data_IF_813737184841
#
_entry.id   IF_813737184841
#
_cell.length_a   1.000
_cell.length_b   1.000
_cell.length_c   1.000
_cell.angle_alpha   90.00
_cell.angle_beta   90.00
_cell.angle_gamma   90.00
#
_symmetry.space_group_name_H-M   'P 1'
#
loop_
_entity.id
_entity.type
_entity.pdbx_description
1 polymer ?
2 non-polymer ?
3 non-polymer ?
4 non-polymer ?
5 non-polymer ?
6 non-polymer ?
7 non-polymer ?
8 water ?
#
# COMPACT_ATOMS: atom_id res chain seq x y z
N UNK A 1 10.24 -20.45 -28.27
CA UNK A 1 11.54 -21.04 -27.98
C UNK A 1 11.94 -20.89 -26.51
N UNK A 2 13.16 -21.25 -26.28
CA UNK A 2 13.75 -21.17 -24.93
C UNK A 2 13.72 -19.81 -24.35
N UNK A 3 14.00 -18.79 -25.16
CA UNK A 3 14.04 -17.42 -24.65
C UNK A 3 12.67 -16.96 -24.22
N UNK A 4 11.65 -17.26 -25.03
CA UNK A 4 10.34 -16.89 -24.71
C UNK A 4 9.85 -17.60 -23.41
N UNK A 5 10.17 -18.86 -23.32
CA UNK A 5 9.70 -19.63 -22.23
C UNK A 5 10.33 -19.04 -20.91
N UNK A 6 11.61 -18.75 -20.89
CA UNK A 6 12.29 -18.21 -19.68
C UNK A 6 11.76 -16.84 -19.35
N UNK A 7 11.56 -16.05 -20.39
CA UNK A 7 11.01 -14.76 -20.24
C UNK A 7 9.58 -14.75 -19.63
N UNK A 8 8.71 -15.64 -20.13
CA UNK A 8 7.39 -15.78 -19.62
C UNK A 8 7.38 -16.25 -18.21
N UNK A 9 8.25 -17.19 -17.89
CA UNK A 9 8.40 -17.66 -16.55
C UNK A 9 8.82 -16.50 -15.62
N UNK A 10 9.73 -15.67 -16.06
CA UNK A 10 10.13 -14.55 -15.26
C UNK A 10 8.99 -13.53 -15.08
N UNK A 11 8.27 -13.26 -16.16
CA UNK A 11 7.10 -12.41 -16.11
C UNK A 11 5.96 -12.94 -15.16
N UNK A 12 5.59 -14.21 -15.25
CA UNK A 12 4.66 -14.76 -14.40
C UNK A 12 5.10 -14.78 -12.93
N UNK A 13 6.35 -15.03 -12.60
CA UNK A 13 6.80 -14.84 -11.20
C UNK A 13 6.63 -13.41 -10.74
N UNK A 14 6.98 -12.41 -11.57
CA UNK A 14 6.76 -10.98 -11.23
C UNK A 14 5.27 -10.74 -10.95
N UNK A 15 4.36 -11.24 -11.83
CA UNK A 15 2.96 -11.11 -11.55
C UNK A 15 2.51 -11.74 -10.22
N UNK A 16 2.96 -12.97 -9.95
CA UNK A 16 2.73 -13.66 -8.68
C UNK A 16 3.24 -12.87 -7.50
N UNK A 17 4.42 -12.28 -7.65
CA UNK A 17 5.06 -11.47 -6.58
C UNK A 17 4.17 -10.23 -6.32
N UNK A 18 3.81 -9.53 -7.38
CA UNK A 18 2.96 -8.38 -7.28
C UNK A 18 1.57 -8.72 -6.62
N UNK A 19 0.93 -9.83 -6.98
CA UNK A 19 -0.24 -10.23 -6.29
C UNK A 19 -0.06 -10.49 -4.77
N UNK A 20 0.98 -11.27 -4.42
CA UNK A 20 1.28 -11.51 -3.00
C UNK A 20 1.57 -10.30 -2.26
N UNK A 21 2.43 -9.49 -2.77
CA UNK A 21 2.76 -8.25 -2.08
C UNK A 21 1.60 -7.31 -1.87
N UNK A 22 0.71 -7.21 -2.84
CA UNK A 22 -0.39 -6.39 -2.72
C UNK A 22 -1.48 -6.83 -1.77
N UNK A 23 -1.72 -8.14 -1.70
CA UNK A 23 -2.56 -8.71 -0.68
C UNK A 23 -2.01 -8.54 0.70
N UNK A 24 -0.70 -8.56 0.85
CA UNK A 24 -0.11 -8.32 2.15
C UNK A 24 -0.30 -6.88 2.66
N UNK A 25 -0.29 -5.94 1.72
CA UNK A 25 -0.62 -4.53 2.04
C UNK A 25 -2.05 -4.33 2.34
N UNK A 26 -2.89 -5.07 1.67
CA UNK A 26 -4.30 -4.93 1.83
C UNK A 26 -4.82 -5.20 3.20
N UNK A 27 -4.25 -6.16 3.87
CA UNK A 27 -4.69 -6.53 5.14
C UNK A 27 -4.54 -5.42 6.22
N UNK A 28 -3.33 -4.96 6.52
CA UNK A 28 -3.30 -3.78 7.39
C UNK A 28 -4.13 -2.53 6.91
N UNK A 29 -4.25 -2.28 5.63
CA UNK A 29 -5.09 -1.21 5.17
C UNK A 29 -6.55 -1.28 5.53
N UNK A 30 -7.12 -2.47 5.37
CA UNK A 30 -8.55 -2.74 5.74
C UNK A 30 -8.78 -2.51 7.22
N UNK A 31 -7.85 -2.87 8.09
CA UNK A 31 -7.84 -2.38 9.45
C UNK A 31 -7.90 -0.83 9.70
N UNK A 32 -6.95 -0.07 9.13
CA UNK A 32 -6.96 1.33 9.21
C UNK A 32 -8.31 1.88 8.76
N UNK A 33 -8.78 1.43 7.62
CA UNK A 33 -10.06 1.88 7.11
C UNK A 33 -11.25 1.54 7.99
N UNK A 34 -11.29 0.32 8.46
CA UNK A 34 -12.32 -0.12 9.29
C UNK A 34 -12.39 0.66 10.57
N UNK A 35 -11.25 0.92 11.15
CA UNK A 35 -11.18 1.68 12.41
C UNK A 35 -11.61 3.12 12.23
N UNK A 36 -11.23 3.71 11.12
CA UNK A 36 -11.71 5.07 10.82
C UNK A 36 -13.18 5.15 10.56
N UNK A 37 -13.76 4.15 9.93
CA UNK A 37 -15.22 4.12 9.78
C UNK A 37 -15.91 3.98 11.10
N UNK A 38 -15.34 3.24 12.03
CA UNK A 38 -15.94 3.08 13.38
C UNK A 38 -16.09 4.41 14.04
N UNK A 39 -15.05 5.19 13.95
CA UNK A 39 -15.11 6.53 14.39
C UNK A 39 -16.17 7.38 13.68
N UNK A 40 -16.21 7.36 12.37
CA UNK A 40 -17.21 8.14 11.71
C UNK A 40 -18.64 7.72 12.09
N UNK A 41 -18.89 6.44 12.33
CA UNK A 41 -20.21 5.98 12.79
C UNK A 41 -20.58 6.42 14.22
N UNK A 42 -19.71 7.12 14.95
CA UNK A 42 -19.98 7.53 16.34
C UNK A 42 -19.68 6.40 17.36
N UNK A 43 -19.10 5.30 16.89
CA UNK A 43 -18.90 4.14 17.76
C UNK A 43 -17.59 4.17 18.59
N UNK A 44 -16.74 5.20 18.50
CA UNK A 44 -15.40 5.14 19.18
C UNK A 44 -15.50 5.84 20.51
N UNK A 45 -15.27 5.09 21.58
CA UNK A 45 -15.26 5.69 22.95
C UNK A 45 -13.76 6.10 23.18
N UNK A 46 -12.81 5.18 23.05
CA UNK A 46 -11.39 5.47 23.27
C UNK A 46 -10.66 5.62 21.95
N UNK A 47 -10.64 6.83 21.43
CA UNK A 47 -9.97 7.14 20.21
C UNK A 47 -8.49 6.91 20.32
N UNK A 48 -7.92 7.06 21.49
CA UNK A 48 -6.48 6.81 21.66
C UNK A 48 -6.05 5.39 21.33
N UNK A 49 -6.88 4.45 21.75
CA UNK A 49 -6.71 3.06 21.40
C UNK A 49 -6.91 2.82 19.93
N UNK A 50 -7.94 3.41 19.32
CA UNK A 50 -8.24 3.29 17.95
C UNK A 50 -7.07 3.80 17.14
N UNK A 51 -6.56 4.94 17.52
CA UNK A 51 -5.41 5.60 16.87
C UNK A 51 -4.09 4.83 16.98
N UNK A 52 -3.92 4.20 18.11
CA UNK A 52 -2.78 3.37 18.35
C UNK A 52 -2.74 2.18 17.37
N UNK A 53 -3.87 1.54 17.18
CA UNK A 53 -3.94 0.44 16.25
C UNK A 53 -3.67 0.95 14.85
N UNK A 54 -4.26 2.08 14.51
CA UNK A 54 -4.04 2.66 13.24
C UNK A 54 -2.58 2.96 13.00
N UNK A 55 -1.91 3.52 13.97
CA UNK A 55 -0.51 3.82 13.87
C UNK A 55 0.35 2.57 13.70
N UNK A 56 0.00 1.54 14.42
CA UNK A 56 0.69 0.30 14.37
C UNK A 56 0.59 -0.32 12.99
N UNK A 57 -0.59 -0.33 12.43
CA UNK A 57 -0.79 -0.90 11.07
C UNK A 57 -0.08 -0.04 10.02
N UNK A 58 0.02 1.27 10.21
CA UNK A 58 0.62 2.13 9.25
C UNK A 58 2.13 1.84 9.27
N UNK A 59 2.69 1.68 10.45
CA UNK A 59 4.10 1.37 10.58
C UNK A 59 4.41 0.00 9.98
N UNK A 60 3.56 -0.98 10.24
CA UNK A 60 3.70 -2.27 9.60
C UNK A 60 3.71 -2.09 8.06
N UNK A 61 2.78 -1.36 7.48
CA UNK A 61 2.81 -1.19 6.06
C UNK A 61 3.99 -0.43 5.59
N UNK A 62 4.49 0.44 6.46
CA UNK A 62 5.65 1.17 6.09
C UNK A 62 6.84 0.30 5.84
N UNK A 63 7.01 -0.67 6.69
CA UNK A 63 8.03 -1.63 6.50
C UNK A 63 7.83 -2.50 5.33
N UNK A 64 6.61 -2.94 5.06
CA UNK A 64 6.34 -3.74 3.87
C UNK A 64 6.74 -2.90 2.65
N UNK A 65 6.31 -1.64 2.63
CA UNK A 65 6.54 -0.85 1.46
C UNK A 65 8.02 -0.62 1.25
N UNK A 66 8.74 -0.34 2.34
CA UNK A 66 10.23 -0.17 2.17
C UNK A 66 10.90 -1.42 1.60
N UNK A 67 10.44 -2.58 2.02
CA UNK A 67 10.96 -3.80 1.50
C UNK A 67 10.57 -4.03 0.07
N UNK A 68 9.33 -3.68 -0.32
CA UNK A 68 8.99 -3.77 -1.74
C UNK A 68 9.85 -2.91 -2.65
N UNK A 69 10.13 -1.71 -2.19
CA UNK A 69 10.98 -0.76 -2.89
C UNK A 69 12.33 -1.38 -3.14
N UNK A 70 12.91 -2.07 -2.10
CA UNK A 70 14.20 -2.72 -2.29
C UNK A 70 14.13 -3.93 -3.18
N UNK A 71 13.07 -4.72 -3.04
CA UNK A 71 12.93 -5.92 -3.91
C UNK A 71 12.70 -5.60 -5.33
N UNK A 72 12.08 -4.50 -5.60
CA UNK A 72 11.82 -4.14 -7.04
C UNK A 72 13.12 -3.88 -7.76
N UNK A 73 14.19 -3.60 -7.02
CA UNK A 73 15.49 -3.44 -7.65
C UNK A 73 16.20 -4.77 -7.91
N UNK A 74 15.79 -5.90 -7.37
CA UNK A 74 16.54 -7.13 -7.53
C UNK A 74 16.07 -8.01 -8.63
N UNK B 1 13.87 -13.72 -29.16
CA UNK B 1 13.17 -13.01 -30.28
C UNK B 1 12.03 -12.22 -29.72
N UNK B 2 10.96 -12.05 -30.50
CA UNK B 2 9.85 -11.12 -30.20
C UNK B 2 8.99 -11.45 -29.00
N UNK B 3 8.62 -12.71 -28.83
CA UNK B 3 7.84 -13.13 -27.65
C UNK B 3 8.61 -12.87 -26.37
N UNK B 4 9.92 -13.17 -26.36
CA UNK B 4 10.80 -12.87 -25.20
C UNK B 4 10.82 -11.37 -24.87
N UNK B 5 10.85 -10.55 -25.92
CA UNK B 5 10.75 -9.10 -25.84
C UNK B 5 9.45 -8.59 -25.20
N UNK B 6 8.31 -9.03 -25.70
CA UNK B 6 7.04 -8.69 -25.08
C UNK B 6 6.99 -9.09 -23.56
N UNK B 7 7.38 -10.30 -23.22
CA UNK B 7 7.34 -10.75 -21.85
C UNK B 7 8.25 -9.90 -21.01
N UNK B 8 9.42 -9.58 -21.52
CA UNK B 8 10.38 -8.73 -20.85
C UNK B 8 9.90 -7.31 -20.70
N UNK B 9 9.32 -6.77 -21.76
CA UNK B 9 8.73 -5.45 -21.69
C UNK B 9 7.60 -5.37 -20.63
N UNK B 10 6.81 -6.43 -20.59
CA UNK B 10 5.74 -6.55 -19.61
C UNK B 10 6.27 -6.59 -18.17
N UNK B 11 7.26 -7.40 -17.92
CA UNK B 11 7.95 -7.48 -16.59
C UNK B 11 8.60 -6.16 -16.12
N UNK B 12 9.22 -5.47 -17.05
CA UNK B 12 9.87 -4.18 -16.78
C UNK B 12 8.89 -3.11 -16.43
N UNK B 13 7.76 -3.11 -17.14
CA UNK B 13 6.65 -2.19 -16.87
C UNK B 13 6.00 -2.43 -15.49
N UNK B 14 5.78 -3.70 -15.13
CA UNK B 14 5.35 -4.08 -13.80
C UNK B 14 6.31 -3.72 -12.69
N UNK B 15 7.58 -3.98 -12.91
CA UNK B 15 8.61 -3.54 -11.93
C UNK B 15 8.62 -2.03 -11.65
N UNK B 16 8.43 -1.26 -12.70
CA UNK B 16 8.32 0.20 -12.52
C UNK B 16 7.09 0.61 -11.80
N UNK B 17 5.98 -0.05 -12.10
CA UNK B 17 4.72 0.18 -11.37
C UNK B 17 4.82 -0.06 -9.93
N UNK B 18 5.41 -1.16 -9.57
CA UNK B 18 5.54 -1.44 -8.18
C UNK B 18 6.43 -0.40 -7.50
N UNK B 19 7.53 -0.01 -8.15
CA UNK B 19 8.32 1.09 -7.67
C UNK B 19 7.52 2.39 -7.45
N UNK B 20 6.78 2.81 -8.49
CA UNK B 20 6.06 4.06 -8.39
C UNK B 20 4.98 3.97 -7.30
N UNK B 21 4.18 2.90 -7.35
CA UNK B 21 3.18 2.64 -6.30
C UNK B 21 3.72 2.68 -4.92
N UNK B 22 4.83 2.05 -4.67
CA UNK B 22 5.40 1.91 -3.36
C UNK B 22 5.85 3.29 -2.89
N UNK B 23 6.50 4.04 -3.79
CA UNK B 23 6.82 5.42 -3.44
C UNK B 23 5.57 6.25 -3.09
N UNK B 24 4.52 6.10 -3.88
CA UNK B 24 3.29 6.82 -3.65
C UNK B 24 2.56 6.33 -2.36
N UNK B 25 2.73 5.11 -1.90
CA UNK B 25 2.11 4.66 -0.65
C UNK B 25 2.87 5.25 0.56
N UNK B 26 4.12 5.55 0.36
CA UNK B 26 4.98 6.05 1.40
C UNK B 26 4.50 7.39 1.89
N UNK B 27 4.01 8.24 1.00
CA UNK B 27 3.52 9.51 1.31
C UNK B 27 2.23 9.62 2.21
N UNK B 28 1.07 8.95 1.87
CA UNK B 28 0.04 8.74 2.87
C UNK B 28 0.52 8.17 4.19
N UNK B 29 1.46 7.22 4.21
CA UNK B 29 1.86 6.63 5.48
C UNK B 29 2.58 7.62 6.37
N UNK B 30 3.42 8.44 5.74
CA UNK B 30 4.10 9.54 6.48
C UNK B 30 3.13 10.60 6.97
N UNK B 31 2.12 10.95 6.14
CA UNK B 31 1.05 11.85 6.55
C UNK B 31 0.29 11.34 7.76
N UNK B 32 -0.10 10.08 7.73
CA UNK B 32 -0.86 9.52 8.88
C UNK B 32 0.03 9.64 10.16
N UNK B 33 1.28 9.22 10.03
CA UNK B 33 2.23 9.24 11.14
C UNK B 33 2.50 10.58 11.73
N UNK B 34 2.76 11.53 10.83
CA UNK B 34 2.97 12.88 11.26
C UNK B 34 1.83 13.60 11.91
N UNK B 35 0.62 13.40 11.33
CA UNK B 35 -0.57 14.01 11.89
C UNK B 35 -0.84 13.33 13.21
N UNK B 36 -0.77 11.97 13.28
CA UNK B 36 -1.07 11.33 14.54
C UNK B 36 -0.17 11.85 15.68
N UNK B 37 1.08 11.96 15.40
CA UNK B 37 2.00 12.61 16.37
C UNK B 37 1.65 14.00 16.85
N UNK B 38 1.31 14.88 15.95
CA UNK B 38 0.94 16.25 16.29
C UNK B 38 -0.25 16.24 17.22
N UNK B 39 -1.25 15.43 16.86
CA UNK B 39 -2.47 15.30 17.68
C UNK B 39 -2.25 14.73 19.08
N UNK B 40 -1.43 13.73 19.16
CA UNK B 40 -1.09 13.14 20.44
C UNK B 40 -0.38 14.13 21.34
N UNK B 41 0.43 15.00 20.77
CA UNK B 41 1.22 16.01 21.46
C UNK B 41 0.42 17.21 21.91
N UNK B 42 -0.85 17.29 21.48
CA UNK B 42 -1.71 18.42 21.84
C UNK B 42 -1.52 19.68 21.09
N UNK B 43 -0.92 19.56 19.88
CA UNK B 43 -0.58 20.68 19.12
C UNK B 43 -1.68 20.97 18.12
N UNK B 44 -2.69 20.11 18.04
CA UNK B 44 -3.82 20.33 17.10
C UNK B 44 -5.26 20.16 17.65
N UNK B 45 -6.22 20.68 16.90
CA UNK B 45 -7.60 20.57 17.27
C UNK B 45 -8.46 19.91 16.18
N UNK B 46 -9.55 19.32 16.60
CA UNK B 46 -10.55 18.62 15.68
C UNK B 46 -10.04 17.32 15.27
N UNK B 47 -10.26 16.42 16.17
CA UNK B 47 -9.90 15.05 16.00
C UNK B 47 -10.69 14.42 14.86
N UNK B 48 -11.87 14.92 14.59
CA UNK B 48 -12.62 14.46 13.42
C UNK B 48 -11.90 14.76 12.14
N UNK B 49 -11.19 15.90 12.02
CA UNK B 49 -10.35 16.11 10.86
C UNK B 49 -9.12 15.18 10.75
N UNK B 50 -8.50 14.82 11.88
CA UNK B 50 -7.45 13.85 11.83
C UNK B 50 -8.02 12.55 11.26
N UNK B 51 -9.09 12.05 11.87
CA UNK B 51 -9.69 10.77 11.41
C UNK B 51 -10.20 10.81 9.98
N UNK B 52 -10.66 11.96 9.55
CA UNK B 52 -11.13 12.12 8.15
C UNK B 52 -10.00 12.15 7.21
N UNK B 53 -8.87 12.64 7.66
CA UNK B 53 -7.67 12.65 6.82
C UNK B 53 -7.11 11.21 6.70
N UNK B 54 -7.12 10.49 7.82
CA UNK B 54 -6.69 9.07 7.83
C UNK B 54 -7.61 8.27 6.84
N UNK B 55 -8.91 8.54 6.86
CA UNK B 55 -9.89 7.87 6.01
C UNK B 55 -9.59 8.14 4.55
N UNK B 56 -9.37 9.39 4.22
CA UNK B 56 -8.95 9.74 2.91
C UNK B 56 -7.65 9.11 2.34
N UNK B 57 -6.63 9.13 3.15
CA UNK B 57 -5.32 8.59 2.79
C UNK B 57 -5.50 7.05 2.59
N UNK B 58 -6.24 6.41 3.51
CA UNK B 58 -6.49 5.00 3.42
C UNK B 58 -7.27 4.63 2.16
N UNK B 59 -8.20 5.47 1.77
CA UNK B 59 -8.97 5.19 0.56
C UNK B 59 -8.08 5.30 -0.67
N UNK B 60 -7.17 6.24 -0.66
CA UNK B 60 -6.28 6.47 -1.75
C UNK B 60 -5.31 5.30 -1.90
N UNK B 61 -4.82 4.82 -0.78
CA UNK B 61 -3.95 3.69 -0.72
C UNK B 61 -4.69 2.46 -1.25
N UNK B 62 -5.95 2.31 -0.90
CA UNK B 62 -6.80 1.19 -1.40
C UNK B 62 -6.77 1.13 -2.91
N UNK B 63 -6.89 2.31 -3.53
CA UNK B 63 -6.98 2.32 -4.98
C UNK B 63 -5.69 1.99 -5.60
N UNK B 64 -4.59 2.41 -5.00
CA UNK B 64 -3.23 2.03 -5.44
C UNK B 64 -2.94 0.53 -5.33
N UNK B 65 -3.28 -0.05 -4.20
CA UNK B 65 -3.14 -1.46 -4.00
C UNK B 65 -3.99 -2.26 -5.04
N UNK B 66 -5.23 -1.90 -5.20
CA UNK B 66 -6.06 -2.58 -6.18
C UNK B 66 -5.54 -2.39 -7.59
N UNK B 67 -4.95 -1.26 -7.90
CA UNK B 67 -4.41 -1.09 -9.22
C UNK B 67 -3.30 -2.14 -9.49
N UNK B 68 -2.47 -2.41 -8.50
CA UNK B 68 -1.40 -3.37 -8.61
C UNK B 68 -1.98 -4.75 -8.83
N UNK B 69 -2.94 -5.11 -7.98
CA UNK B 69 -3.55 -6.42 -8.12
C UNK B 69 -4.14 -6.57 -9.55
N UNK B 70 -4.75 -5.54 -10.07
CA UNK B 70 -5.38 -5.69 -11.38
C UNK B 70 -4.34 -5.76 -12.50
N UNK B 71 -3.30 -4.95 -12.34
CA UNK B 71 -2.19 -5.02 -13.28
C UNK B 71 -1.62 -6.38 -13.41
N UNK B 72 -1.44 -7.05 -12.31
CA UNK B 72 -0.98 -8.42 -12.25
C UNK B 72 -1.89 -9.37 -13.03
N UNK B 73 -3.17 -9.10 -13.12
CA UNK B 73 -4.03 -10.01 -13.82
C UNK B 73 -4.18 -9.62 -15.25
N UNK B 74 -3.68 -8.48 -15.68
CA UNK B 74 -3.84 -8.16 -17.09
C UNK B 74 -2.67 -8.67 -17.94
X LIG C 1 13.08 -10.12 -9.55
X LIG D 1 10.50 -6.92 5.68
X LIG D 1 11.01 -5.99 6.63
X LIG D 1 9.04 -7.26 5.91
X LIG D 1 8.43 -7.68 4.67
X LIG E 1 11.95 -7.71 -8.26
X LIG E 1 10.80 -8.05 -7.48
X LIG E 1 10.85 -9.44 -6.80
X LIG E 1 11.00 -10.51 -7.75
X LIG E 1 9.76 -10.94 -8.31
X LIG E 1 9.97 -11.92 -9.43
X LIG E 1 10.92 -11.46 -10.36
X LIG E 1 11.02 -12.28 -11.57
X LIG E 1 12.44 -12.65 -11.98
X LIG E 1 13.39 -11.56 -12.10
X LIG E 1 14.77 -12.05 -12.12
X LIG E 1 15.91 -11.03 -11.90
X LIG E 1 15.47 -9.87 -11.18
X LIG F 1 18.88 4.21 -9.48
X LIG F 1 17.75 4.55 -8.67
X LIG F 1 18.40 3.39 -10.66
X LIG F 1 17.58 2.26 -10.26
X LIG F 1 17.60 1.28 -11.32
X LIG F 1 16.70 0.11 -11.04
X LIG F 1 12.83 0.41 -9.69
X LIG F 1 12.99 -0.22 -10.95
X LIG F 1 14.44 -0.60 -11.13
X LIG F 1 15.33 0.51 -10.87
X LIG G 1 -18.92 12.25 15.31
X LIG G 1 -18.97 11.62 14.04
X LIG G 1 -17.69 11.76 16.05
X LIG G 1 -17.96 10.44 16.55
X LIG G 1 -17.58 10.13 17.90
X LIG G 1 -16.51 9.05 17.91
X LIG G 1 -16.85 7.88 17.14
X LIG H 1 8.92 -15.54 -31.74
X LIG H 1 10.03 -15.00 -32.43
X LIG H 1 9.44 -16.26 -30.51
X LIG H 1 10.11 -15.37 -29.56
X LIG H 1 11.34 -15.81 -28.95
X LIG H 1 11.38 -17.32 -28.74
X LIG H 1 12.46 -17.74 -27.93
X LIG I 1 2.86 5.65 12.40
X LIG I 1 3.53 5.77 13.66
X LIG I 1 3.93 5.22 11.41
X LIG I 1 3.57 5.50 10.06
X LIG J 1 -6.62 -16.69 -11.84
X LIG J 1 -5.58 -15.73 -12.08
X LIG J 1 -4.54 -16.20 -12.96
X LIG J 1 -3.48 -15.13 -13.25
X LIG J 1 -2.80 -14.83 -12.02
X LIG J 1 -1.58 -14.09 -12.12
X LIG J 1 -0.99 -13.89 -10.74
X LIG J 1 -1.92 -13.15 -9.92
X LIG K 1 3.12 -7.48 -33.32
X LIG K 1 3.31 -8.68 -34.08
X LIG K 1 4.15 -6.44 -33.72
X LIG K 1 4.21 -5.34 -32.79
X LIG K 1 5.49 -4.76 -32.54
X LIG K 1 5.86 -4.92 -31.07
X LIG K 1 7.24 -4.59 -30.88
#
# INVERSE_FOLDING_TARGET
>A
GHMAEKARDSEDRMRQFITDASHELRTPLTTIRGFAELYRQGAARDVGMLLSRIESEASRMGLLVDDLLLLAKL
>B
GHMAEKARDSEDRMRQFITDASHELRTPLTTIRGFAELYRQGAARDVGMLLSRIESEASRMGLLVDDLLLLAKL
>C hetero
1 K K
>D hetero
1 EDO C1 O1 C2 O2
>E hetero
1 PG4 O1 C1 C2 O2 C3 C4 O3 C5 C6 O4 C7 C8 O5
>F hetero
1 PGE C1 O1 C2 O2 C3 C4 O4 C6 C5 O3
>G hetero
1 PEG C1 O1 C2 O2 C3 C4 O4
>H hetero
1 PEG C1 O1 C2 O2 C3 C4 O4
>I hetero
1 EDO C1 O1 C2 O2
>J hetero
1 PG0 C5 O2 C4 C3 O1 C2 C1 OTT
>K hetero
1 PEG C1 O1 C2 O2 C3 C4 O4
#
